data_IF_490115440364
#
_entry.id   IF_490115440364
#
_cell.length_a   1.000
_cell.length_b   1.000
_cell.length_c   1.000
_cell.angle_alpha   90.00
_cell.angle_beta   90.00
_cell.angle_gamma   90.00
#
_symmetry.space_group_name_H-M   'P 1'
#
loop_
_entity.id
_entity.type
_entity.pdbx_description
1 polymer ?
#
# COMPACT_ATOMS: atom_id res chain seq x y z
N UNK A 1 23.49 -23.50 8.72
CA UNK A 1 23.13 -22.62 9.76
C UNK A 1 23.82 -21.10 8.76
N UNK A 2 25.44 -21.09 8.84
CA UNK A 2 25.86 -19.87 8.50
C UNK A 2 25.14 -19.58 6.84
N UNK A 3 24.94 -19.90 5.70
CA UNK A 3 24.58 -20.28 4.67
C UNK A 3 22.69 -19.41 4.55
N UNK A 4 22.19 -20.03 5.78
CA UNK A 4 20.94 -19.48 6.27
C UNK A 4 21.05 -18.41 7.08
N UNK A 5 22.21 -17.85 7.59
CA UNK A 5 22.16 -16.48 8.25
C UNK A 5 22.45 -15.17 7.04
N UNK A 6 23.18 -15.74 6.38
CA UNK A 6 23.91 -15.11 4.79
C UNK A 6 22.59 -14.62 4.39
N UNK A 7 21.70 -15.52 3.79
CA UNK A 7 20.90 -15.21 2.87
C UNK A 7 19.82 -14.59 3.78
N UNK A 8 19.21 -14.54 4.93
CA UNK A 8 18.71 -13.41 6.00
C UNK A 8 19.30 -12.32 5.88
N UNK A 9 20.35 -11.97 5.79
CA UNK A 9 21.10 -10.79 5.80
C UNK A 9 21.10 -10.43 4.20
N UNK A 10 20.83 -11.04 3.12
CA UNK A 10 20.80 -10.50 2.14
C UNK A 10 19.61 -10.40 1.18
N UNK A 11 18.56 -11.34 1.78
CA UNK A 11 17.21 -11.20 1.16
C UNK A 11 16.35 -10.83 1.93
N UNK A 12 16.30 -10.47 3.58
CA UNK A 12 15.07 -10.37 3.72
C UNK A 12 14.99 -8.92 4.44
N UNK A 13 16.13 -7.78 4.21
CA UNK A 13 15.99 -6.23 4.04
C UNK A 13 14.78 -5.80 2.81
N UNK A 14 15.72 -6.39 1.19
CA UNK A 14 14.90 -5.94 0.64
C UNK A 14 13.79 -7.07 0.17
N UNK A 15 12.98 -7.76 0.66
CA UNK A 15 11.75 -8.14 0.88
C UNK A 15 10.84 -7.43 1.55
N UNK A 16 11.47 -7.17 2.94
CA UNK A 16 10.58 -6.76 3.70
C UNK A 16 10.12 -5.31 3.37
N UNK A 17 10.86 -4.24 2.31
CA UNK A 17 10.69 -3.30 2.04
C UNK A 17 10.09 -3.14 0.58
N UNK A 18 10.13 -3.76 -0.11
CA UNK A 18 9.14 -4.47 -1.40
C UNK A 18 7.46 -5.05 -0.48
N UNK A 19 7.37 -5.66 0.55
CA UNK A 19 5.99 -5.63 0.86
C UNK A 19 5.87 -4.15 2.07
N UNK A 20 6.51 -3.49 2.25
CA UNK A 20 6.65 -2.44 2.67
C UNK A 20 5.44 -1.17 1.68
N UNK A 21 6.38 -1.53 0.93
CA UNK A 21 5.77 -0.54 -0.27
C UNK A 21 4.54 -1.06 -0.98
N UNK A 22 4.10 -2.09 -1.05
CA UNK A 22 2.67 -2.39 -1.13
C UNK A 22 1.86 -2.08 -0.76
N UNK A 23 2.30 -2.76 1.02
CA UNK A 23 1.48 -2.47 1.81
C UNK A 23 0.96 -0.69 1.67
N UNK A 24 1.46 0.15 1.57
CA UNK A 24 1.55 1.76 1.59
C UNK A 24 1.22 1.81 0.44
N UNK A 25 0.20 0.84 -0.78
CA UNK A 25 -0.60 1.49 -1.95
C UNK A 25 0.39 1.31 -2.90
N UNK A 26 1.52 1.33 -3.29
CA UNK A 26 2.21 1.14 -4.13
C UNK A 26 2.03 -0.47 -4.84
N UNK A 27 0.80 -0.32 -5.47
CA UNK A 27 0.86 -1.72 -5.78
C UNK A 27 0.85 -2.01 -7.76
N UNK A 28 1.71 -3.08 -7.88
CA UNK A 28 1.70 -3.27 -9.29
C UNK A 28 0.41 -3.34 -10.31
N UNK A 29 0.80 -3.33 -11.30
CA UNK A 29 -0.82 -3.07 -12.04
C UNK A 29 -0.95 -4.54 -12.76
N UNK A 30 0.20 -5.57 -12.46
CA UNK A 30 0.53 -6.69 -12.88
C UNK A 30 0.91 -7.79 -11.98
N UNK A 31 0.32 -8.98 -11.72
CA UNK A 31 0.91 -9.75 -11.10
C UNK A 31 2.05 -10.18 -10.74
N UNK A 32 3.19 -9.73 -10.56
CA UNK A 32 4.67 -9.69 -10.82
C UNK A 32 4.84 -11.20 -11.00
N UNK A 33 6.00 -11.78 -11.75
CA UNK A 33 6.58 -12.74 -11.49
C UNK A 33 7.27 -12.76 -10.20
N UNK A 34 7.78 -14.03 -9.45
CA UNK A 34 8.68 -14.46 -8.59
C UNK A 34 9.83 -13.81 -8.45
N UNK A 35 10.54 -14.13 -9.70
CA UNK A 35 11.70 -13.49 -10.20
C UNK A 35 11.90 -11.82 -10.36
N UNK A 36 10.45 -11.16 -10.41
CA UNK A 36 10.51 -9.85 -10.58
C UNK A 36 10.70 -9.28 -9.12
N UNK A 37 10.11 -9.99 -8.61
CA UNK A 37 9.88 -9.37 -6.87
C UNK A 37 11.34 -9.70 -6.13
N UNK A 38 12.15 -10.95 -6.73
CA UNK A 38 13.61 -10.96 -5.77
C UNK A 38 14.30 -9.91 -6.95
N UNK A 39 14.67 -9.61 -7.99
CA UNK A 39 15.24 -8.80 -8.85
C UNK A 39 15.02 -7.37 -8.28
N UNK A 40 13.70 -6.53 -7.64
CA UNK A 40 13.63 -5.58 -6.90
C UNK A 40 13.94 -5.69 -5.85
N UNK A 41 13.86 -6.90 -4.81
CA UNK A 41 14.21 -6.76 -3.86
C UNK A 41 15.94 -6.65 -3.46
N UNK A 42 16.58 -7.44 -4.75
CA UNK A 42 17.93 -7.17 -4.81
C UNK A 42 18.13 -5.64 -4.46
N UNK A 43 17.57 -4.90 -5.79
CA UNK A 43 18.00 -3.08 -5.56
C UNK A 43 17.33 -2.68 -4.65
N UNK A 44 16.30 -2.97 -3.85
CA UNK A 44 15.87 -2.45 -2.21
C UNK A 44 16.83 -3.07 -1.33
N UNK A 45 17.39 -4.08 -1.37
CA UNK A 45 18.48 -4.04 -0.25
C UNK A 45 19.68 -3.26 -0.49
N UNK A 46 20.38 -2.59 -1.03
CA UNK A 46 21.44 -2.02 -1.18
C UNK A 46 21.37 -0.80 -0.26
N UNK A 47 20.29 0.03 -0.40
CA UNK A 47 20.28 1.46 -0.08
C UNK A 47 20.22 0.96 1.73
N UNK A 48 19.23 0.11 2.11
CA UNK A 48 19.00 -0.77 3.42
C UNK A 48 20.19 -0.99 3.98
N UNK A 49 20.78 -2.13 3.37
CA UNK A 49 22.06 -2.38 4.45
C UNK A 49 23.02 -1.09 4.27
N UNK A 50 23.09 -0.53 3.75
CA UNK A 50 24.14 1.16 3.53
C UNK A 50 23.32 2.04 4.46
N UNK A 51 22.14 1.91 4.77
CA UNK A 51 21.99 2.87 5.92
C UNK A 51 21.96 1.90 7.38
N UNK A 52 22.09 0.80 7.31
CA UNK A 52 22.02 -0.24 8.64
C UNK A 52 23.41 -0.15 9.03
N UNK A 53 24.10 -0.83 8.15
CA UNK A 53 25.93 -1.19 8.59
C UNK A 53 26.28 0.48 9.17
N UNK A 54 25.51 1.93 8.06
CA UNK A 54 26.34 3.12 8.71
C UNK A 54 25.71 3.53 9.87
N UNK A 55 24.39 2.86 10.65
CA UNK A 55 24.17 3.12 11.63
C UNK A 55 25.07 2.40 12.68
N UNK A 56 24.93 0.99 12.35
CA UNK A 56 25.99 0.27 13.23
C UNK A 56 27.51 0.51 13.36
N UNK A 57 28.38 1.46 12.37
CA UNK A 57 29.59 1.78 12.12
C UNK A 57 29.43 3.26 13.75
N UNK A 58 28.23 3.76 13.02
CA UNK A 58 28.46 4.83 13.87
C UNK A 58 27.85 4.37 15.49
N UNK A 59 27.28 3.40 15.59
CA UNK A 59 27.24 3.16 17.16
C UNK A 59 28.62 2.68 17.66
N UNK A 60 29.49 1.38 16.40
CA UNK A 60 30.67 0.87 17.27
C UNK A 60 32.12 2.53 17.19
N UNK A 61 31.44 3.20 16.47
CA UNK A 61 32.46 4.55 16.53
C UNK A 61 32.39 5.05 18.59
N UNK A 62 30.74 5.50 18.58
CA UNK A 62 30.12 5.75 20.14
C UNK A 62 30.87 4.83 20.79
N UNK A 63 30.89 4.13 21.05
CA UNK A 63 31.23 3.16 21.77
C UNK A 63 32.25 3.21 22.33
N UNK A 64 33.42 3.47 21.64
CA UNK A 64 34.65 3.90 21.53
C UNK A 64 34.78 5.29 22.50
N UNK A 65 34.07 6.36 22.45
CA UNK A 65 33.99 7.48 23.40
C UNK A 65 33.98 7.37 24.51
N UNK A 66 34.77 7.59 25.45
CA UNK A 66 35.17 7.88 27.32
C UNK A 66 34.11 8.16 27.51
N UNK A 67 33.22 9.29 27.22
CA UNK A 67 32.09 9.91 27.62
C UNK A 67 30.76 8.42 28.16
N UNK A 68 30.28 7.92 26.83
CA UNK A 68 29.28 7.40 27.28
C UNK A 68 29.39 5.71 27.90
N UNK A 69 30.31 5.67 29.08
CA UNK A 69 30.02 4.52 30.26
C UNK A 69 29.26 4.63 31.25
N UNK A 70 28.19 3.24 30.74
CA UNK A 70 27.49 2.67 31.54
C UNK A 70 28.37 1.95 32.30
N UNK A 71 28.17 1.96 33.82
CA UNK A 71 28.73 0.84 34.64
C UNK A 71 28.11 -0.87 34.80
N UNK A 72 27.24 -0.73 33.46
CA UNK A 72 26.44 -2.41 33.23
C UNK A 72 27.25 -3.11 31.99
N UNK A 73 27.92 -4.42 31.91
CA UNK A 73 28.13 -4.97 31.16
C UNK A 73 27.54 -5.50 30.47
N UNK A 74 26.60 -4.79 29.45
CA UNK A 74 25.01 -5.24 28.37
C UNK A 74 26.30 -5.35 27.08
N UNK A 75 25.78 -6.74 26.39
CA UNK A 75 26.31 -6.85 25.30
C UNK A 75 26.63 -5.96 24.50
N UNK A 76 25.56 -5.01 24.01
CA UNK A 76 25.22 -4.26 23.11
C UNK A 76 25.82 -2.60 23.31
N UNK A 77 26.63 -2.54 24.66
CA UNK A 77 27.35 -1.45 25.14
C UNK A 77 28.84 -1.68 25.35
N UNK A 78 29.18 -3.12 25.13
CA UNK A 78 30.85 -3.38 24.95
C UNK A 78 31.38 -2.52 24.40
N UNK A 79 33.30 -2.49 24.58
CA UNK A 79 34.07 -1.61 24.16
C UNK A 79 34.65 -1.80 23.25
N UNK A 80 34.19 -2.81 22.58
CA UNK A 80 34.95 -3.67 20.98
C UNK A 80 34.37 -3.88 20.29
N UNK A 81 32.84 -3.04 19.50
CA UNK A 81 32.72 -3.33 18.31
C UNK A 81 33.39 -3.37 17.23
N UNK A 82 33.37 -4.37 16.38
CA UNK A 82 34.32 -4.18 15.15
C UNK A 82 33.61 -4.06 14.06
N UNK A 83 34.32 -2.93 13.30
CA UNK A 83 33.80 -2.30 12.52
C UNK A 83 33.27 -3.00 11.00
N UNK A 84 32.58 -2.88 10.46
CA UNK A 84 31.49 -3.57 8.96
C UNK A 84 32.22 -2.66 7.83
N UNK A 85 33.55 -3.24 7.75
CA UNK A 85 34.44 -2.37 6.45
C UNK A 85 34.23 -3.18 4.62
N UNK A 86 33.67 -4.66 5.04
CA UNK A 86 33.88 -5.30 4.16
C UNK A 86 32.84 -6.71 4.35
N UNK A 87 32.67 -7.13 3.23
CA UNK A 87 31.66 -8.40 3.03
C UNK A 87 31.69 -9.77 4.22
N UNK A 88 33.04 -9.68 4.29
CA UNK A 88 33.89 -10.51 5.28
C UNK A 88 33.47 -10.55 6.39
N UNK A 89 33.63 -9.16 6.97
CA UNK A 89 33.71 -8.49 8.06
C UNK A 89 32.02 -9.15 8.69
N UNK A 90 31.14 -8.48 8.05
CA UNK A 90 29.73 -8.59 7.66
C UNK A 90 29.25 -10.00 8.38
N UNK A 91 30.09 -11.28 7.61
CA UNK A 91 29.83 -12.59 7.57
C UNK A 91 30.86 -12.81 8.97
N UNK A 92 31.32 -12.39 9.43
CA UNK A 92 32.40 -12.91 10.33
C UNK A 92 30.84 -12.21 11.74
N UNK A 93 30.69 -11.27 11.67
CA UNK A 93 29.98 -10.44 12.68
C UNK A 93 28.47 -11.32 13.00
N UNK A 94 28.09 -12.12 11.81
CA UNK A 94 26.48 -12.28 11.60
C UNK A 94 26.99 -13.78 12.57
N UNK A 95 28.33 -14.45 12.44
CA UNK A 95 28.07 -15.35 13.63
C UNK A 95 27.37 -15.19 14.90
N UNK A 96 27.34 -13.85 15.54
CA UNK A 96 27.14 -13.12 16.69
C UNK A 96 25.45 -13.06 16.95
N UNK A 97 24.90 -13.95 17.31
CA UNK A 97 23.26 -14.04 17.91
C UNK A 97 23.05 -12.63 18.34
N UNK A 98 24.06 -11.98 19.11
CA UNK A 98 23.40 -10.55 19.25
C UNK A 98 23.42 -9.45 17.92
N UNK A 99 24.23 -9.66 17.20
CA UNK A 99 24.85 -8.43 15.85
C UNK A 99 23.42 -9.21 14.86
N UNK A 100 22.89 -10.96 14.73
CA UNK A 100 21.90 -10.92 14.45
C UNK A 100 20.51 -10.41 14.75
N UNK A 101 20.41 -9.91 16.15
CA UNK A 101 19.21 -9.18 16.71
C UNK A 101 19.63 -8.05 16.38
N UNK A 102 20.14 -7.51 16.50
CA UNK A 102 20.16 -5.67 16.44
C UNK A 102 19.93 -5.82 14.90
N UNK A 103 21.00 -6.66 13.98
CA UNK A 103 20.59 -6.20 12.63
C UNK A 103 19.23 -6.49 12.15
N UNK A 104 18.24 -7.55 11.98
CA UNK A 104 16.96 -8.08 11.45
C UNK A 104 16.35 -6.51 12.78
N UNK A 105 16.09 -6.17 13.44
CA UNK A 105 15.51 -4.84 14.25
C UNK A 105 15.30 -3.99 13.54
N UNK A 106 16.46 -3.05 13.94
CA UNK A 106 17.35 -2.02 12.96
C UNK A 106 16.85 -2.43 11.30
N UNK A 107 16.88 -3.44 11.22
CA UNK A 107 16.02 -3.74 9.34
C UNK A 107 14.98 -3.34 9.37
N UNK A 108 14.34 -3.85 10.46
CA UNK A 108 12.61 -3.70 10.30
C UNK A 108 12.28 -2.62 10.23
N UNK A 109 12.87 -1.18 11.10
CA UNK A 109 12.94 0.11 11.27
C UNK A 109 13.43 0.53 10.38
N UNK A 110 14.64 0.57 9.27
CA UNK A 110 15.15 1.39 8.25
C UNK A 110 13.91 0.64 6.98
N UNK A 111 13.27 -0.31 6.92
CA UNK A 111 12.76 -0.83 5.39
C UNK A 111 11.78 0.31 5.57
N UNK A 112 10.94 -0.21 7.52
CA UNK A 112 9.98 0.59 6.81
C UNK A 112 9.73 2.25 6.41
N UNK A 113 10.46 2.80 7.10
CA UNK A 113 11.04 4.37 6.53
C UNK A 113 11.36 4.31 5.39
N UNK A 114 12.38 4.05 4.75
CA UNK A 114 12.34 3.92 3.42
C UNK A 114 11.16 3.69 2.80
N UNK A 115 10.85 2.42 3.14
CA UNK A 115 9.38 2.35 2.14
C UNK A 115 8.59 3.64 2.23
N UNK A 116 8.43 3.97 3.19
CA UNK A 116 7.25 5.11 3.85
C UNK A 116 7.52 6.65 2.71
N UNK A 117 9.01 7.03 3.15
CA UNK A 117 9.68 7.76 2.16
C UNK A 117 9.65 7.44 0.50
N UNK A 118 9.66 6.33 -0.11
CA UNK A 118 9.33 5.83 -1.01
C UNK A 118 8.09 6.09 -1.59
N UNK A 119 7.21 5.46 -0.96
CA UNK A 119 5.77 5.72 -1.38
C UNK A 119 5.03 7.00 -0.92
N UNK A 120 5.23 7.73 -0.37
CA UNK A 120 4.98 9.26 -0.26
C UNK A 120 5.50 10.40 -0.88
N UNK A 121 7.04 9.93 -1.02
CA UNK A 121 7.37 11.30 -1.66
C UNK A 121 8.23 10.88 -3.22
N UNK A 122 8.95 9.84 -2.93
CA UNK A 122 10.02 9.50 -4.28
C UNK A 122 8.99 8.83 -5.49
N UNK A 123 7.92 8.42 -5.44
CA UNK A 123 7.17 7.74 -6.58
C UNK A 123 6.85 9.15 -6.93
N UNK A 124 5.84 9.56 -6.30
CA UNK A 124 5.08 11.12 -7.21
C UNK A 124 6.05 11.92 -7.60
N UNK A 125 7.17 12.19 -7.58
CA UNK A 125 8.24 12.84 -8.47
C UNK A 125 8.81 11.74 -9.40
N UNK A 126 8.72 10.59 -9.11
CA UNK A 126 8.78 9.96 -10.51
C UNK A 126 7.86 10.14 -11.47
N UNK A 127 6.73 9.87 -10.83
CA UNK A 127 5.80 10.11 -11.51
C UNK A 127 5.90 11.71 -12.43
N UNK A 128 5.89 12.43 -11.84
CA UNK A 128 5.74 13.91 -12.36
C UNK A 128 6.89 13.79 -13.14
N UNK A 129 8.27 13.60 -12.92
CA UNK A 129 9.09 13.32 -14.51
C UNK A 129 8.70 12.63 -15.67
N UNK A 130 7.67 11.26 -15.26
CA UNK A 130 7.83 10.94 -16.03
C UNK A 130 6.58 10.99 -16.95
N UNK A 131 5.51 11.85 -16.65
CA UNK A 131 4.14 12.63 -17.14
C UNK A 131 4.94 13.52 -18.25
N UNK A 132 6.28 14.52 -17.67
CA UNK A 132 6.72 15.83 -18.32
C UNK A 132 7.35 14.83 -19.82
N UNK A 133 7.90 13.67 -19.32
CA UNK A 133 8.26 12.87 -21.09
C UNK A 133 7.23 12.40 -21.71
N UNK A 134 5.99 11.99 -21.25
CA UNK A 134 5.09 11.83 -21.93
C UNK A 134 4.40 12.82 -22.40
N UNK A 135 3.72 14.09 -21.81
CA UNK A 135 3.25 14.80 -22.32
C UNK A 135 4.35 15.84 -23.61
N UNK A 136 5.48 15.50 -23.57
CA UNK A 136 6.69 15.97 -25.08
C UNK A 136 6.21 15.36 -25.75
N UNK A 137 6.22 13.98 -25.59
CA UNK A 137 5.80 13.07 -26.88
C UNK A 137 4.53 12.81 -26.65
N UNK A 138 3.44 13.93 -26.96
CA UNK A 138 1.96 13.69 -26.83
C UNK A 138 1.34 12.34 -26.68
N UNK A 139 1.57 11.71 -25.60
CA UNK A 139 1.16 10.78 -24.78
C UNK A 139 0.79 11.25 -23.55
N UNK A 140 -0.40 10.40 -23.21
CA UNK A 140 -1.70 11.22 -22.03
C UNK A 140 -0.73 10.62 -20.85
N UNK A 141 -0.53 11.89 -19.77
CA UNK A 141 -0.18 11.35 -18.02
C UNK A 141 -0.68 10.32 -17.95
N UNK A 142 0.64 9.34 -16.43
CA UNK A 142 -0.09 8.08 -15.71
C UNK A 142 -0.79 9.46 -14.97
N UNK A 143 -1.64 8.50 -14.24
CA UNK A 143 -2.57 8.66 -12.99
C UNK A 143 -1.40 7.80 -11.61
N UNK A 144 -1.65 8.61 -10.44
CA UNK A 144 -1.40 8.08 -9.32
C UNK A 144 -1.69 7.26 -9.08
N UNK A 145 -3.06 7.00 -8.91
CA UNK A 145 -3.77 5.56 -8.96
C UNK A 145 -3.04 4.66 -10.14
N UNK A 146 -2.82 3.11 -9.67
CA UNK A 146 -1.91 2.61 -10.25
C UNK A 146 -3.36 1.94 -11.50
N UNK A 147 -4.58 1.33 -10.86
CA UNK A 147 -5.92 0.91 -11.55
C UNK A 147 -6.80 1.76 -11.37
N UNK A 148 -7.93 1.57 -12.60
CA UNK A 148 -8.82 2.33 -12.25
C UNK A 148 -9.37 2.27 -11.61
N UNK A 149 -9.96 0.79 -11.39
CA UNK A 149 -10.69 1.06 -9.70
C UNK A 149 -10.00 1.27 -8.89
N UNK A 150 -8.89 1.78 -8.37
CA UNK A 150 -8.66 2.00 -7.17
C UNK A 150 -8.65 3.79 -7.82
N UNK A 151 -8.66 4.32 -8.85
CA UNK A 151 -9.03 5.87 -8.73
C UNK A 151 -10.65 6.07 -9.42
N UNK A 152 -11.35 5.31 -9.11
CA UNK A 152 -12.74 5.26 -8.98
C UNK A 152 -12.93 5.03 -7.78
N UNK A 153 -12.75 3.88 -6.98
CA UNK A 153 -13.17 3.52 -5.68
C UNK A 153 -12.72 3.91 -4.42
N UNK A 154 -11.16 4.14 -3.95
CA UNK A 154 -10.07 4.14 -3.44
C UNK A 154 -10.63 5.50 -2.68
N UNK A 155 -10.27 6.71 -3.13
CA UNK A 155 -10.50 8.36 -2.63
C UNK A 155 -11.93 9.08 -2.26
N UNK A 156 -13.10 7.97 -2.54
CA UNK A 156 -14.24 8.63 -1.88
C UNK A 156 -14.87 8.24 -0.50
N UNK A 157 -15.37 9.51 -0.04
CA UNK A 157 -16.71 9.38 1.10
C UNK A 157 -17.30 8.65 0.40
N UNK A 158 -18.15 7.69 1.22
CA UNK A 158 -19.17 6.99 0.92
C UNK A 158 -19.99 7.22 0.05
N UNK A 159 -20.52 6.33 -1.14
CA UNK A 159 -20.79 6.47 -2.34
C UNK A 159 -21.83 5.78 -2.81
N UNK A 160 -23.18 6.19 -2.46
CA UNK A 160 -24.66 5.38 -3.31
C UNK A 160 -23.87 4.83 -4.92
N UNK A 161 -24.06 3.60 -4.96
CA UNK A 161 -23.94 2.71 -6.18
C UNK A 161 -24.78 1.80 -6.60
N UNK A 162 -24.83 1.82 -7.99
CA UNK A 162 -25.81 0.58 -8.51
C UNK A 162 -25.00 0.05 -9.25
N UNK A 163 -24.74 -1.54 -8.65
CA UNK A 163 -24.27 -2.54 -9.11
C UNK A 163 -25.20 -3.55 -10.13
N UNK A 164 -24.94 -3.80 -11.75
CA UNK A 164 -25.26 -4.41 -12.13
C UNK A 164 -24.52 -5.63 -13.11
N UNK A 165 -25.19 -7.14 -13.63
CA UNK A 165 -24.25 -6.98 -14.69
C UNK A 165 -24.52 -7.14 -16.06
N UNK A 166 -23.65 -7.14 -16.57
CA UNK A 166 -24.50 -6.73 -18.26
C UNK A 166 -25.11 -7.89 -18.72
N UNK A 167 -26.24 -7.42 -18.87
CA UNK A 167 -27.88 -8.38 -19.85
C UNK A 167 -28.65 -8.90 -18.46
N UNK A 168 -28.08 -7.97 -17.38
CA UNK A 168 -29.02 -8.81 -16.55
C UNK A 168 -30.37 -7.33 -16.21
N UNK A 169 -30.86 -7.93 -15.87
CA UNK A 169 -32.22 -7.12 -15.53
C UNK A 169 -32.24 -6.35 -13.88
N UNK A 170 -31.29 -7.21 -12.96
CA UNK A 170 -31.63 -6.51 -11.92
C UNK A 170 -30.44 -6.19 -11.59
N UNK A 171 -30.38 -4.94 -10.63
CA UNK A 171 -29.42 -4.04 -9.92
C UNK A 171 -29.21 -3.97 -8.75
N UNK A 172 -28.52 -4.02 -7.66
CA UNK A 172 -28.77 -4.09 -6.09
C UNK A 172 -28.01 -2.57 -6.02
N UNK A 173 -28.48 -1.29 -5.60
CA UNK A 173 -28.28 -0.08 -5.25
C UNK A 173 -27.93 0.10 -3.42
N UNK A 174 -27.48 0.77 -3.34
CA UNK A 174 -26.90 0.84 -2.11
C UNK A 174 -25.39 1.33 -1.67
N UNK A 175 -25.24 2.23 -0.28
CA UNK A 175 -23.91 2.63 -0.42
C UNK A 175 -22.69 1.56 0.06
N UNK A 176 -21.72 1.85 -0.79
CA UNK A 176 -20.59 1.35 -0.62
C UNK A 176 -19.48 1.53 0.20
N UNK A 177 -19.69 0.77 1.14
CA UNK A 177 -18.69 0.34 2.62
C UNK A 177 -17.44 0.37 1.98
N UNK A 178 -16.89 -0.81 1.06
CA UNK A 178 -15.96 -1.54 1.10
C UNK A 178 -15.56 -2.05 -0.29
N UNK A 179 -14.20 -1.86 -0.79
CA UNK A 179 -14.25 -2.37 -1.88
C UNK A 179 -12.61 -3.31 -2.09
N UNK A 180 -12.85 -4.21 -2.46
CA UNK A 180 -11.59 -5.45 -2.42
C UNK A 180 -10.35 -4.36 -3.19
N UNK A 181 -9.02 -4.20 -3.14
CA UNK A 181 -7.89 -4.56 -3.79
C UNK A 181 -7.96 -4.52 -4.85
N UNK A 182 -7.68 -3.80 -5.97
CA UNK A 182 -7.10 -3.66 -7.25
C UNK A 182 -6.87 -5.14 -7.47
N UNK A 183 -6.02 -6.18 -6.75
CA UNK A 183 -5.50 -7.16 -7.35
C UNK A 183 -6.23 -8.48 -6.54
N UNK A 184 -6.75 -7.85 -5.51
CA UNK A 184 -7.57 -9.56 -4.87
C UNK A 184 -8.27 -10.27 -6.02
N UNK A 185 -8.36 -11.72 -6.13
CA UNK A 185 -8.64 -12.46 -7.14
C UNK A 185 -10.20 -12.26 -6.85
N UNK A 186 -11.07 -12.00 -5.51
CA UNK A 186 -12.64 -11.37 -5.48
C UNK A 186 -13.04 -10.21 -5.72
N UNK A 187 -13.72 -10.09 -6.61
CA UNK A 187 -14.35 -8.72 -6.71
C UNK A 187 -15.49 -8.82 -5.77
N UNK A 188 -15.23 -8.88 -4.60
CA UNK A 188 -16.28 -9.36 -3.65
C UNK A 188 -16.64 -7.11 -3.22
N UNK A 189 -17.87 -6.49 -3.04
CA UNK A 189 -18.36 -5.62 -2.54
C UNK A 189 -19.02 -5.39 -1.77
N UNK A 190 -19.01 -4.51 -0.70
CA UNK A 190 -19.89 -4.56 0.60
C UNK A 190 -20.94 -3.29 0.30
N UNK A 191 -22.32 -3.55 -0.34
CA UNK A 191 -22.82 -2.16 0.59
C UNK A 191 -24.13 -2.28 1.75
N UNK A 192 -24.36 -1.24 2.30
CA UNK A 192 -25.17 -0.83 3.17
C UNK A 192 -26.49 -0.47 3.10
N UNK A 193 -27.45 -0.53 3.30
CA UNK A 193 -28.87 0.18 3.43
C UNK A 193 -29.43 -0.38 1.95
N UNK A 194 -29.51 -1.66 0.94
CA UNK A 194 -29.73 -1.89 -0.40
C UNK A 194 -31.20 -1.60 -0.19
N UNK A 195 -31.91 -2.35 0.61
CA UNK A 195 -33.05 -1.92 0.56
C UNK A 195 -34.08 -0.93 0.51
N UNK A 196 -33.34 0.12 1.61
CA UNK A 196 -33.66 1.94 1.60
C UNK A 196 -33.10 2.91 0.18
N UNK A 197 -32.20 2.40 -0.14
CA UNK A 197 -31.97 2.66 -1.12
C UNK A 197 -32.25 2.64 -2.58
N UNK A 198 -32.18 1.15 -3.06
CA UNK A 198 -33.51 0.57 -3.92
C UNK A 198 -35.06 1.03 -3.97
N UNK A 199 -35.06 1.61 -3.36
CA UNK A 199 -36.92 1.65 -2.79
C UNK A 199 -36.93 3.74 -2.65
N UNK A 200 -35.88 4.36 -2.53
CA UNK A 200 -35.45 5.62 -2.58
C UNK A 200 -35.51 5.94 -4.61
N UNK A 201 -34.80 4.84 -4.98
CA UNK A 201 -34.20 5.11 -6.59
C UNK A 201 -35.44 4.77 -7.33
N UNK A 202 -36.59 4.40 -6.77
CA UNK A 202 -37.60 3.30 -7.39
C UNK A 202 -38.68 4.85 -7.60
N UNK A 203 -38.51 5.67 -6.36
CA UNK A 203 -39.51 7.17 -6.25
C UNK A 203 -38.70 8.05 -7.01
N UNK A 204 -37.39 8.52 -7.33
CA UNK A 204 -37.00 9.23 -7.30
C UNK A 204 -35.97 9.23 -8.84
N UNK A 205 -35.69 9.79 -9.77
CA UNK A 205 -34.63 9.76 -10.97
C UNK A 205 -33.61 10.46 -10.06
N UNK A 206 -32.39 9.51 -10.03
CA UNK A 206 -31.34 10.27 -9.33
C UNK A 206 -30.35 10.21 -10.21
N UNK A 207 -29.37 11.60 -10.77
CA UNK A 207 -28.58 11.21 -11.99
C UNK A 207 -27.14 10.45 -11.39
N UNK A 208 -26.80 10.04 -12.51
CA UNK A 208 -25.62 9.34 -12.47
C UNK A 208 -24.51 10.33 -12.81
N UNK A 209 -23.35 9.96 -11.84
CA UNK A 209 -22.30 11.22 -11.93
C UNK A 209 -21.33 10.18 -13.26
N UNK A 210 -20.76 9.01 -12.61
CA UNK A 210 -19.39 7.97 -13.44
C UNK A 210 -20.45 6.73 -13.66
N UNK A 211 -19.84 6.34 -14.66
CA UNK A 211 -20.64 4.52 -14.93
C UNK A 211 -19.15 4.13 -14.61
N UNK A 212 -18.53 2.94 -13.84
CA UNK A 212 -17.46 2.08 -14.32
C UNK A 212 -17.68 0.66 -14.61
N UNK A 213 -16.85 0.46 -16.17
CA UNK A 213 -17.37 -1.22 -16.72
C UNK A 213 -16.16 -1.95 -16.96
N UNK A 214 -16.28 -2.98 -16.50
CA UNK A 214 -15.57 -4.02 -16.12
C UNK A 214 -15.68 -5.05 -17.50
N UNK A 215 -15.12 -4.82 -18.64
CA UNK A 215 -15.48 -5.20 -19.86
C UNK A 215 -15.37 -7.15 -19.53
N UNK A 216 -14.30 -7.10 -19.20
CA UNK A 216 -13.57 -8.71 -18.69
C UNK A 216 -14.87 -9.25 -17.90
N UNK A 217 -15.46 -8.91 -16.84
CA UNK A 217 -16.35 -9.54 -15.83
C UNK A 217 -17.76 -9.21 -16.45
N UNK A 218 -18.23 -8.34 -17.16
CA UNK A 218 -19.40 -7.87 -17.29
C UNK A 218 -19.80 -7.32 -16.19
N UNK A 219 -19.29 -6.60 -15.45
CA UNK A 219 -19.87 -5.67 -14.31
C UNK A 219 -19.83 -4.40 -14.71
N UNK A 220 -21.12 -3.73 -14.22
CA UNK A 220 -21.38 -2.17 -14.48
C UNK A 220 -21.81 -1.45 -13.32
N UNK A 221 -21.14 -0.54 -12.67
CA UNK A 221 -21.11 -0.30 -11.59
C UNK A 221 -21.38 1.17 -11.67
N UNK A 222 -22.21 1.89 -11.57
CA UNK A 222 -22.95 3.24 -11.81
C UNK A 222 -22.76 3.69 -10.41
N UNK A 223 -22.06 5.13 -10.44
CA UNK A 223 -22.03 5.73 -9.58
C UNK A 223 -23.23 7.09 -9.32
N UNK A 224 -23.83 7.64 -8.53
CA UNK A 224 -24.88 8.75 -8.11
C UNK A 224 -24.01 9.71 -7.86
N UNK A 225 -25.07 10.90 -8.35
CA UNK A 225 -24.73 12.13 -7.69
C UNK A 225 -25.01 12.10 -5.82
N UNK A 226 -24.17 12.29 -5.20
CA UNK A 226 -24.15 12.30 -3.78
C UNK A 226 -25.40 13.61 -2.99
N UNK A 227 -25.25 14.10 -4.22
CA UNK A 227 -26.17 15.77 -3.85
C UNK A 227 -27.67 15.12 -4.24
N UNK A 228 -27.33 14.81 -4.74
CA UNK A 228 -29.15 14.78 -5.32
C UNK A 228 -29.86 12.99 -4.83
N UNK A 229 -28.96 12.51 -4.54
CA UNK A 229 -29.42 11.41 -4.22
C UNK A 229 -29.30 11.94 -2.34
N UNK A 230 -29.14 12.60 -1.38
CA UNK A 230 -29.25 12.97 -0.41
C UNK A 230 -30.88 14.43 -0.64
N UNK A 231 -30.83 14.72 -1.21
CA UNK A 231 -31.99 15.35 -1.69
C UNK A 231 -33.29 14.56 -1.68
N UNK A 232 -33.13 13.29 -2.85
CA UNK A 232 -34.13 12.12 -3.25
C UNK A 232 -34.46 11.28 -1.76
N UNK A 233 -32.80 11.40 -1.01
CA UNK A 233 -33.12 10.93 0.46
C UNK A 233 -34.48 11.88 1.39
N UNK A 234 -34.31 12.65 1.20
CA UNK A 234 -35.30 14.04 2.13
C UNK A 234 -36.53 14.47 2.14
N UNK A 235 -36.75 14.04 0.62
CA UNK A 235 -37.68 14.16 -0.25
C UNK A 235 -38.62 12.73 0.28
N UNK A 236 -37.88 11.55 0.14
CA UNK A 236 -38.25 10.20 0.74
C UNK A 236 -38.55 9.95 1.89
N UNK A 237 -38.38 11.10 2.75
CA UNK A 237 -38.24 10.76 4.53
C UNK A 237 -39.60 12.12 4.77
N UNK A 238 -39.88 13.08 4.24
CA UNK A 238 -40.32 14.00 3.97
C UNK A 238 -42.27 13.18 3.90
N UNK A 239 -42.03 12.18 2.87
CA UNK A 239 -43.68 11.26 2.06
C UNK A 239 -43.55 10.33 2.86
N UNK A 240 -42.36 9.80 3.52
CA UNK A 240 -42.66 8.53 4.38
C UNK A 240 -42.03 8.40 5.95
N UNK A 241 -42.12 9.31 6.83
CA UNK A 241 -41.51 10.12 8.42
C UNK A 241 -41.83 8.61 9.34
N UNK A 242 -42.03 7.76 9.12
CA UNK A 242 -42.53 6.72 9.99
C UNK A 242 -41.12 5.24 8.94
N UNK A 243 -40.90 5.91 7.60
CA UNK A 243 -40.43 4.57 6.95
C UNK A 243 -41.73 3.91 6.08
N UNK A 244 -41.30 2.87 5.24
CA UNK A 244 -42.47 2.04 4.21
C UNK A 244 -42.26 0.75 5.33
N UNK A 245 -43.62 1.11 6.00
CA UNK A 245 -44.41 0.04 6.91
C UNK A 245 -44.42 -1.38 5.44
N UNK A 246 -43.83 -2.07 5.27
CA UNK A 246 -44.40 -3.27 4.62
C UNK A 246 -45.55 -3.89 5.11
#
# INVERSE_FOLDING_TARGET
MKEVITLIIFTVPGLLTYFWINLFGITPTTKRENSEVVAISILLWIPIVSVVLTIYNSLALMSRWTVIQPNFDFPLLKKDWMYVDNLESLIKLSGSVWFILFYISITIVVSFYLAKFISKNAYKKMLDKINEVREKNNIAPLNVHTTVWDSTFLNNEGQIIEFKKYGESTSMIGLLIKVPRAHESGKSIVLEAVDHWTKIMEYYDVQIDQTYVDIDNGIVINIYNLNSALEAQDLFNDRFPNGLTS
#
